data_IF_976466074586
#
_entry.id   IF_976466074586
#
_cell.length_a   1.000
_cell.length_b   1.000
_cell.length_c   1.000
_cell.angle_alpha   90.00
_cell.angle_beta   90.00
_cell.angle_gamma   90.00
#
_symmetry.space_group_name_H-M   'P 1'
#
loop_
_entity.id
_entity.type
_entity.pdbx_description
1 polymer ?
#
# COMPACT_ATOMS: atom_id res chain seq x y z
N UNK A 1 -14.87 -27.16 9.70
CA UNK A 1 -14.57 -27.21 8.32
C UNK A 1 -13.91 -26.36 7.84
N UNK A 2 -12.53 -26.74 6.66
CA UNK A 2 -12.42 -25.99 5.72
C UNK A 2 -13.00 -25.45 4.63
N UNK A 3 -12.87 -23.60 5.13
CA UNK A 3 -13.45 -23.10 3.84
C UNK A 3 -12.99 -23.33 2.48
N UNK A 4 -13.74 -23.65 1.36
CA UNK A 4 -13.01 -24.09 0.29
C UNK A 4 -12.77 -22.47 -0.45
N UNK A 5 -11.67 -22.47 -1.07
CA UNK A 5 -10.90 -21.58 -1.76
C UNK A 5 -11.95 -21.23 -2.95
N UNK A 6 -11.81 -19.96 -3.12
CA UNK A 6 -13.09 -19.39 -4.57
C UNK A 6 -11.87 -18.77 -5.28
N UNK A 7 -12.21 -19.11 -6.37
CA UNK A 7 -11.88 -17.94 -7.87
C UNK A 7 -12.53 -17.67 -8.56
N UNK A 8 -12.12 -16.45 -9.19
CA UNK A 8 -12.98 -16.47 -10.14
C UNK A 8 -11.94 -16.07 -11.83
N UNK A 9 -13.34 -17.07 -12.54
CA UNK A 9 -12.50 -17.43 -13.87
C UNK A 9 -13.36 -16.18 -14.57
N UNK A 10 -13.13 -15.29 -15.64
CA UNK A 10 -13.23 -14.60 -16.61
C UNK A 10 -12.26 -14.45 -17.39
N UNK A 11 -13.45 -14.61 -18.58
CA UNK A 11 -13.07 -15.22 -20.60
C UNK A 11 -13.79 -13.82 -21.16
N UNK A 12 -13.31 -13.62 -22.11
CA UNK A 12 -13.53 -12.91 -23.49
C UNK A 12 -13.86 -13.86 -24.42
N UNK A 13 -15.14 -13.57 -25.15
CA UNK A 13 -15.91 -14.87 -26.28
C UNK A 13 -16.21 -13.97 -27.39
N UNK A 14 -16.34 -14.38 -28.85
CA UNK A 14 -16.70 -13.62 -29.42
C UNK A 14 -18.37 -14.15 -29.04
N UNK A 15 -19.98 -13.33 -29.54
CA UNK A 15 -20.69 -13.50 -29.32
C UNK A 15 -21.25 -15.65 -29.74
N UNK A 16 -20.77 -15.47 -30.93
CA UNK A 16 -21.26 -16.96 -31.60
C UNK A 16 -20.70 -18.07 -30.91
N UNK A 17 -19.53 -18.43 -30.08
CA UNK A 17 -19.25 -19.30 -29.24
C UNK A 17 -19.51 -19.13 -27.77
N UNK A 18 -20.11 -18.23 -27.39
CA UNK A 18 -20.40 -17.88 -26.14
C UNK A 18 -21.00 -19.12 -25.31
N UNK A 19 -22.13 -19.66 -25.55
CA UNK A 19 -22.97 -20.53 -25.38
C UNK A 19 -22.47 -21.85 -25.02
N UNK A 20 -21.24 -21.97 -26.32
CA UNK A 20 -20.28 -23.95 -25.74
C UNK A 20 -19.42 -23.06 -25.00
N UNK A 21 -18.92 -22.07 -24.66
CA UNK A 21 -17.97 -21.90 -23.73
C UNK A 21 -18.66 -21.79 -22.42
N UNK A 22 -19.98 -21.42 -21.74
CA UNK A 22 -20.53 -21.53 -20.69
C UNK A 22 -20.65 -22.55 -20.39
N UNK A 23 -21.49 -23.86 -21.56
CA UNK A 23 -21.58 -25.08 -21.72
C UNK A 23 -20.32 -26.02 -20.64
N UNK A 24 -18.97 -25.58 -21.44
CA UNK A 24 -17.75 -26.64 -20.82
C UNK A 24 -17.26 -26.19 -18.92
N UNK A 25 -17.01 -25.02 -19.22
CA UNK A 25 -17.44 -24.50 -17.52
C UNK A 25 -18.22 -24.81 -16.68
N UNK A 26 -19.56 -24.44 -16.99
CA UNK A 26 -19.83 -25.35 -16.40
C UNK A 26 -20.09 -26.89 -16.10
N UNK A 27 -19.58 -27.47 -16.96
CA UNK A 27 -19.79 -29.19 -17.23
C UNK A 27 -18.53 -29.40 -16.21
N UNK A 28 -17.23 -28.91 -16.56
CA UNK A 28 -16.30 -28.61 -15.16
C UNK A 28 -16.53 -28.30 -14.24
N UNK A 29 -17.50 -27.32 -13.78
CA UNK A 29 -17.86 -27.54 -12.34
C UNK A 29 -17.73 -25.53 -11.82
N UNK A 30 -17.53 -25.00 -12.79
CA UNK A 30 -18.01 -23.40 -12.38
C UNK A 30 -19.32 -23.22 -12.36
N UNK A 31 -19.52 -22.04 -11.79
CA UNK A 31 -20.35 -21.42 -11.77
C UNK A 31 -21.12 -22.26 -10.49
N UNK A 32 -20.87 -23.13 -9.91
CA UNK A 32 -21.57 -23.56 -8.75
C UNK A 32 -21.43 -23.61 -7.36
N UNK A 33 -22.59 -22.84 -6.62
CA UNK A 33 -22.51 -22.03 -5.43
C UNK A 33 -23.02 -23.01 -3.90
N UNK A 34 -22.00 -22.97 -2.81
CA UNK A 34 -22.20 -23.99 -1.99
C UNK A 34 -22.49 -23.54 -1.17
N UNK A 35 -24.62 -24.06 -0.94
CA UNK A 35 -25.00 -22.90 0.08
C UNK A 35 -26.77 -23.99 -0.41
N UNK A 36 -27.14 -23.61 0.71
CA UNK A 36 -28.76 -24.01 0.65
C UNK A 36 -29.24 -23.75 -0.66
N UNK A 37 -29.61 -22.70 -1.33
CA UNK A 37 -29.85 -22.92 -2.83
C UNK A 37 -29.35 -23.68 -3.90
N UNK A 38 -28.32 -24.54 -3.80
CA UNK A 38 -27.77 -25.11 -4.56
C UNK A 38 -27.70 -24.54 -6.00
N UNK A 39 -26.97 -23.35 -6.07
CA UNK A 39 -27.44 -22.60 -7.35
C UNK A 39 -26.25 -23.52 -8.68
N UNK A 40 -26.63 -23.64 -9.35
CA UNK A 40 -25.55 -23.81 -10.79
C UNK A 40 -25.70 -23.48 -11.75
N UNK A 41 -24.55 -23.42 -13.05
CA UNK A 41 -24.23 -22.16 -13.90
C UNK A 41 -24.66 -20.78 -13.69
N UNK A 42 -24.20 -20.13 -12.48
CA UNK A 42 -24.07 -18.81 -12.70
C UNK A 42 -22.73 -18.06 -13.01
N UNK A 43 -22.94 -17.33 -13.70
CA UNK A 43 -22.54 -16.55 -13.88
C UNK A 43 -22.93 -14.76 -14.33
N UNK A 44 -21.81 -13.77 -14.51
CA UNK A 44 -22.03 -12.68 -14.68
C UNK A 44 -22.11 -12.19 -16.69
N UNK A 45 -22.55 -11.46 -17.33
CA UNK A 45 -22.26 -11.59 -18.69
C UNK A 45 -22.42 -10.62 -19.32
N UNK A 46 -21.87 -9.83 -19.78
CA UNK A 46 -21.74 -8.09 -20.51
C UNK A 46 -21.21 -8.27 -21.67
N UNK A 47 -21.92 -7.59 -23.08
CA UNK A 47 -21.58 -7.59 -24.29
C UNK A 47 -20.43 -6.22 -24.24
N UNK A 48 -19.43 -6.13 -25.34
CA UNK A 48 -18.66 -5.34 -25.47
C UNK A 48 -17.91 -5.68 -26.94
N UNK A 49 -17.11 -4.50 -27.40
CA UNK A 49 -16.19 -4.64 -28.26
C UNK A 49 -14.88 -4.89 -27.91
N UNK A 50 -14.43 -5.68 -28.24
CA UNK A 50 -13.09 -6.44 -28.27
C UNK A 50 -12.18 -5.77 -29.76
N UNK A 51 -11.10 -5.48 -29.61
CA UNK A 51 -10.39 -4.46 -30.49
C UNK A 51 -8.67 -5.37 -30.22
N UNK A 52 -8.29 -5.67 -31.36
CA UNK A 52 -7.07 -6.62 -31.55
C UNK A 52 -6.28 -6.61 -32.83
N UNK A 53 -4.96 -6.67 -33.24
CA UNK A 53 -4.17 -6.02 -33.82
C UNK A 53 -3.44 -7.38 -34.44
N UNK A 54 -3.63 -8.12 -34.79
CA UNK A 54 -2.78 -9.54 -35.10
C UNK A 54 -1.40 -8.70 -35.49
N UNK A 55 -0.06 -9.14 -34.58
CA UNK A 55 1.49 -9.43 -35.29
C UNK A 55 1.48 -10.50 -36.18
N UNK A 56 2.81 -10.34 -36.59
CA UNK A 56 3.57 -10.96 -38.03
C UNK A 56 3.43 -12.68 -37.78
N UNK A 57 3.78 -12.81 -36.42
CA UNK A 57 4.08 -13.91 -36.04
C UNK A 57 2.61 -14.66 -35.56
N UNK A 58 1.60 -14.05 -35.57
CA UNK A 58 -0.17 -14.24 -35.34
C UNK A 58 -0.85 -15.41 -36.10
N UNK A 59 -1.12 -16.51 -35.68
CA UNK A 59 -2.27 -17.31 -36.23
C UNK A 59 -3.52 -16.70 -36.04
N UNK A 60 -3.97 -15.78 -36.30
CA UNK A 60 -5.47 -15.50 -35.80
C UNK A 60 -6.48 -16.32 -36.61
N UNK A 61 -7.27 -16.65 -35.43
CA UNK A 61 -8.95 -17.27 -35.79
C UNK A 61 -9.66 -16.24 -36.13
N UNK A 62 -9.73 -15.39 -35.41
CA UNK A 62 -10.32 -13.69 -36.38
C UNK A 62 -9.61 -12.99 -36.46
N UNK A 63 -9.92 -12.44 -38.01
CA UNK A 63 -8.96 -10.86 -37.89
C UNK A 63 -7.71 -11.06 -38.86
N UNK A 64 -7.23 -10.23 -39.37
CA UNK A 64 -5.89 -10.83 -40.52
C UNK A 64 -4.85 -9.55 -40.06
N UNK A 65 -3.69 -10.41 -40.20
CA UNK A 65 -2.11 -9.67 -39.54
C UNK A 65 -1.93 -8.24 -40.23
N UNK A 66 -1.33 -7.43 -39.27
CA UNK A 66 -1.34 -6.45 -39.34
C UNK A 66 -2.29 -5.18 -39.44
N UNK A 67 -3.90 -5.80 -39.60
CA UNK A 67 -4.69 -5.37 -39.71
C UNK A 67 -5.55 -4.84 -38.51
N UNK A 68 -6.01 -3.84 -37.74
CA UNK A 68 -7.38 -3.38 -36.93
C UNK A 68 -8.29 -4.40 -37.22
N UNK A 69 -8.43 -5.25 -36.24
CA UNK A 69 -10.16 -5.94 -36.05
C UNK A 69 -10.91 -5.54 -35.19
N UNK A 70 -12.35 -5.07 -34.97
CA UNK A 70 -12.86 -5.31 -34.15
C UNK A 70 -13.85 -6.16 -34.14
N UNK A 71 -14.27 -6.55 -32.88
CA UNK A 71 -15.26 -8.11 -32.89
C UNK A 71 -16.35 -7.46 -31.77
N UNK A 72 -18.01 -8.09 -31.58
CA UNK A 72 -18.39 -8.34 -30.46
C UNK A 72 -18.42 -9.03 -29.72
N UNK A 73 -18.02 -9.08 -28.32
CA UNK A 73 -17.23 -10.30 -27.26
C UNK A 73 -18.51 -9.92 -26.13
N UNK A 74 -18.35 -11.29 -25.81
CA UNK A 74 -19.12 -11.59 -24.30
C UNK A 74 -18.27 -11.44 -23.49
N UNK A 75 -17.68 -10.34 -22.15
CA UNK A 75 -17.52 -10.86 -21.37
C UNK A 75 -17.70 -11.79 -19.96
N UNK A 76 -16.88 -12.92 -20.03
CA UNK A 76 -17.85 -13.56 -18.95
C UNK A 76 -17.05 -13.83 -17.30
N UNK A 77 -17.86 -13.25 -16.80
CA UNK A 77 -17.49 -13.84 -15.13
C UNK A 77 -17.97 -15.06 -14.45
N UNK A 78 -17.94 -15.79 -13.80
CA UNK A 78 -18.15 -17.02 -12.97
C UNK A 78 -17.02 -16.92 -11.63
N UNK A 79 -17.46 -18.17 -10.86
CA UNK A 79 -17.17 -18.59 -9.16
C UNK A 79 -16.86 -19.91 -9.94
N UNK A 80 -15.08 -20.37 -9.26
CA UNK A 80 -15.41 -21.46 -9.38
C UNK A 80 -14.60 -21.94 -7.62
N UNK A 81 -15.55 -22.77 -6.94
CA UNK A 81 -15.36 -23.60 -5.81
C UNK A 81 -14.17 -24.68 -5.81
N UNK A 82 -12.72 -24.34 -5.12
CA UNK A 82 -12.00 -25.58 -5.27
C UNK A 82 -10.93 -25.38 -6.35
N UNK A 83 -10.00 -25.67 -6.12
CA UNK A 83 -8.66 -25.48 -7.47
C UNK A 83 -8.69 -26.32 -8.54
N UNK A 84 -9.53 -27.58 -8.28
CA UNK A 84 -10.02 -28.60 -9.19
C UNK A 84 -11.28 -27.71 -10.54
N UNK A 85 -12.06 -27.23 -9.55
CA UNK A 85 -13.19 -26.63 -10.53
C UNK A 85 -12.31 -25.71 -11.20
N UNK A 86 -11.68 -24.57 -10.81
CA UNK A 86 -10.78 -23.62 -12.00
C UNK A 86 -10.13 -24.16 -13.00
N UNK A 87 -8.79 -25.30 -12.34
CA UNK A 87 -8.17 -25.85 -13.24
C UNK A 87 -9.37 -26.34 -14.44
N UNK A 88 -10.11 -27.51 -14.16
CA UNK A 88 -10.71 -27.93 -14.79
C UNK A 88 -11.49 -27.07 -15.96
N UNK A 89 -12.19 -25.88 -15.52
CA UNK A 89 -13.00 -24.83 -16.14
C UNK A 89 -11.69 -24.29 -17.38
N UNK A 90 -10.65 -24.17 -16.79
CA UNK A 90 -9.50 -23.39 -18.00
C UNK A 90 -9.36 -24.33 -18.94
N UNK A 91 -9.00 -25.71 -18.47
CA UNK A 91 -8.91 -27.06 -19.24
C UNK A 91 -10.15 -26.80 -20.25
N UNK A 92 -11.14 -27.07 -20.00
CA UNK A 92 -12.16 -26.88 -20.82
C UNK A 92 -12.31 -25.98 -21.89
N UNK A 93 -12.08 -24.66 -21.63
CA UNK A 93 -11.92 -23.40 -22.45
C UNK A 93 -10.90 -23.78 -23.70
N UNK A 94 -9.66 -24.64 -23.17
CA UNK A 94 -8.42 -24.70 -23.69
C UNK A 94 -8.70 -25.69 -25.00
N UNK A 95 -9.96 -26.61 -24.50
CA UNK A 95 -10.30 -27.93 -25.29
C UNK A 95 -10.61 -27.51 -26.47
N UNK A 96 -11.96 -26.63 -26.36
CA UNK A 96 -13.07 -25.75 -27.32
C UNK A 96 -11.66 -25.44 -28.79
N UNK A 97 -12.08 -25.89 -29.88
CA UNK A 97 -12.43 -25.92 -30.97
C UNK A 97 -12.48 -23.94 -31.18
N UNK A 98 -13.21 -23.59 -30.50
CA UNK A 98 -13.84 -22.09 -30.63
C UNK A 98 -12.83 -20.90 -30.72
N UNK A 99 -13.16 -19.27 -31.04
CA UNK A 99 -11.92 -18.96 -31.24
C UNK A 99 -12.19 -17.93 -30.03
N UNK A 100 -11.96 -18.35 -29.08
CA UNK A 100 -11.17 -17.89 -27.59
C UNK A 100 -10.15 -17.00 -27.88
N UNK A 101 -10.17 -15.11 -27.68
CA UNK A 101 -8.64 -15.00 -27.41
C UNK A 101 -8.31 -14.92 -26.42
N UNK A 102 -8.51 -16.00 -25.38
CA UNK A 102 -7.62 -16.81 -24.86
C UNK A 102 -6.28 -17.02 -25.63
N UNK A 103 -6.08 -17.32 -26.56
CA UNK A 103 -5.10 -17.83 -26.84
C UNK A 103 -3.49 -16.90 -27.48
N UNK A 104 -4.18 -15.06 -27.70
CA UNK A 104 -3.08 -14.44 -27.89
C UNK A 104 -2.85 -13.06 -26.81
N UNK A 105 -3.25 -13.42 -25.57
CA UNK A 105 -3.11 -12.90 -24.36
C UNK A 105 -2.92 -13.90 -23.91
N UNK A 106 -1.71 -14.45 -23.34
CA UNK A 106 -1.25 -15.29 -22.78
C UNK A 106 -0.74 -14.81 -21.31
N UNK A 107 -0.15 -13.94 -21.50
CA UNK A 107 0.37 -13.30 -20.08
C UNK A 107 -0.22 -12.89 -18.90
N UNK A 108 -1.50 -12.21 -19.09
CA UNK A 108 -2.12 -11.56 -17.88
C UNK A 108 -2.86 -12.72 -17.15
N UNK A 109 -3.73 -13.85 -18.01
CA UNK A 109 -4.13 -14.66 -17.30
C UNK A 109 -3.25 -16.22 -16.73
N UNK A 110 -2.59 -16.13 -17.32
CA UNK A 110 -0.92 -17.87 -16.85
C UNK A 110 -0.35 -16.77 -15.68
N UNK A 111 0.16 -15.52 -15.55
CA UNK A 111 0.39 -14.61 -14.76
C UNK A 111 -0.27 -14.74 -13.23
N UNK A 112 -1.97 -14.95 -13.06
CA UNK A 112 -2.45 -14.82 -12.01
C UNK A 112 -2.22 -16.89 -11.58
N UNK A 113 -2.28 -17.67 -12.40
CA UNK A 113 -2.17 -18.89 -12.29
C UNK A 113 -0.98 -19.17 -11.80
N UNK A 114 0.33 -18.95 -12.43
CA UNK A 114 1.94 -18.80 -11.69
C UNK A 114 1.78 -18.33 -10.79
N UNK A 115 1.53 -17.14 -10.05
CA UNK A 115 1.58 -16.93 -9.25
C UNK A 115 1.05 -17.23 -8.18
N UNK A 116 -0.25 -17.55 -8.05
CA UNK A 116 -0.72 -17.91 -7.11
C UNK A 116 -0.40 -19.40 -7.00
N UNK A 117 -0.18 -20.54 -7.84
CA UNK A 117 0.67 -21.77 -7.58
C UNK A 117 2.24 -21.58 -6.71
N UNK A 118 3.09 -20.49 -7.21
CA UNK A 118 4.12 -20.55 -6.69
C UNK A 118 3.97 -19.81 -5.40
N UNK A 119 2.50 -19.14 -4.87
CA UNK A 119 1.90 -18.66 -3.76
C UNK A 119 2.07 -19.49 -3.18
N UNK A 120 0.93 -20.54 -3.44
CA UNK A 120 0.48 -21.42 -2.67
C UNK A 120 2.19 -22.58 -2.18
N UNK A 121 3.25 -22.77 -3.54
CA UNK A 121 4.00 -23.59 -2.78
C UNK A 121 5.31 -23.15 -1.90
N UNK A 122 4.86 -21.63 -1.89
CA UNK A 122 5.81 -20.91 -0.72
C UNK A 122 5.12 -21.67 0.58
N UNK A 123 5.78 -23.03 0.88
CA UNK A 123 4.89 -22.89 2.76
C UNK A 123 5.19 -21.82 3.77
N UNK A 124 4.20 -21.39 4.27
CA UNK A 124 4.26 -20.52 4.62
C UNK A 124 5.28 -20.47 6.45
N UNK A 125 5.97 -19.54 6.36
CA UNK A 125 7.17 -19.62 7.02
C UNK A 125 7.01 -18.88 8.09
N UNK A 126 7.31 -19.89 9.55
CA UNK A 126 7.53 -19.17 10.79
C UNK A 126 8.93 -17.67 10.24
N UNK A 127 8.71 -16.92 10.75
CA UNK A 127 9.15 -15.86 10.84
C UNK A 127 10.02 -15.31 11.83
N UNK A 128 11.33 -15.40 11.69
CA UNK A 128 12.30 -15.29 13.32
C UNK A 128 13.05 -14.14 13.25
N UNK A 129 13.89 -14.31 11.96
CA UNK A 129 15.01 -13.18 11.55
C UNK A 129 14.35 -12.21 11.08
N UNK A 130 14.31 -11.12 11.71
CA UNK A 130 14.24 -9.70 10.84
C UNK A 130 15.06 -8.83 10.35
N UNK A 131 15.20 -8.47 9.46
CA UNK A 131 16.43 -7.12 9.02
C UNK A 131 15.58 -6.07 8.54
N UNK A 132 15.98 -4.35 9.30
CA UNK A 132 15.64 -3.36 8.65
C UNK A 132 16.61 -2.71 7.73
N UNK A 133 16.18 -2.15 6.89
CA UNK A 133 16.64 -0.80 6.13
C UNK A 133 15.82 0.27 6.52
N UNK A 134 16.86 0.92 7.17
CA UNK A 134 16.04 2.32 7.84
C UNK A 134 16.13 2.22 9.20
N UNK A 135 16.27 1.31 9.72
CA UNK A 135 16.22 0.98 11.18
C UNK A 135 16.90 2.28 12.10
N UNK A 136 17.35 3.27 11.81
CA UNK A 136 18.28 4.09 12.04
C UNK A 136 17.16 5.78 12.33
N UNK A 137 16.51 5.77 11.64
CA UNK A 137 15.24 6.99 11.53
C UNK A 137 13.95 6.72 12.71
N UNK A 138 13.37 7.69 12.65
CA UNK A 138 12.30 7.60 13.48
C UNK A 138 11.75 6.75 13.73
N UNK A 139 10.78 6.04 13.12
CA UNK A 139 10.05 4.53 13.20
C UNK A 139 10.84 3.85 13.29
N UNK A 140 12.60 3.30 13.20
CA UNK A 140 13.39 2.41 13.52
C UNK A 140 13.06 1.86 14.90
N UNK A 141 13.24 2.75 16.25
CA UNK A 141 13.58 2.64 17.14
C UNK A 141 12.33 1.90 17.86
N UNK A 142 10.88 2.88 17.44
CA UNK A 142 9.53 1.42 17.94
C UNK A 142 9.57 0.34 17.22
N UNK A 143 10.08 -0.08 16.30
CA UNK A 143 10.05 -0.91 15.24
C UNK A 143 11.11 -2.17 16.11
N UNK A 144 12.58 -1.73 16.38
CA UNK A 144 13.11 -2.57 16.99
C UNK A 144 12.14 -2.71 18.04
N UNK A 145 11.88 -2.14 19.44
CA UNK A 145 11.45 -2.37 20.32
C UNK A 145 9.96 -3.35 20.23
N UNK A 146 9.43 -3.20 19.59
CA UNK A 146 8.07 -3.84 19.25
C UNK A 146 8.34 -5.44 18.55
N UNK A 147 9.62 -5.75 17.76
CA UNK A 147 10.37 -6.46 17.31
C UNK A 147 11.06 -7.77 18.20
N UNK A 148 11.62 -6.86 19.17
CA UNK A 148 12.45 -7.77 20.52
C UNK A 148 11.41 -8.35 21.63
N UNK A 149 10.45 -7.09 21.59
CA UNK A 149 9.22 -7.82 22.39
C UNK A 149 8.87 -9.08 22.40
N UNK A 150 8.78 -9.41 20.91
CA UNK A 150 7.80 -10.46 20.51
C UNK A 150 8.88 -11.20 19.84
N UNK A 151 10.33 -11.39 20.44
CA UNK A 151 11.35 -12.82 20.19
C UNK A 151 11.77 -12.57 19.16
N UNK A 152 11.78 -11.58 17.88
CA UNK A 152 12.26 -11.61 16.76
C UNK A 152 13.72 -11.65 17.10
N UNK A 153 14.41 -12.18 16.24
CA UNK A 153 15.94 -11.73 15.75
C UNK A 153 16.17 -10.13 14.72
N UNK A 154 16.96 -9.26 15.89
CA UNK A 154 16.66 -8.12 14.71
C UNK A 154 18.20 -7.60 14.22
N UNK A 155 18.58 -7.04 12.90
CA UNK A 155 19.42 -6.76 12.25
C UNK A 155 19.13 -5.40 11.82
N UNK A 156 19.73 -4.54 11.72
CA UNK A 156 19.47 -3.43 11.49
C UNK A 156 20.47 -3.27 9.91
N UNK A 157 20.32 -3.18 8.99
CA UNK A 157 21.29 -1.95 7.59
C UNK A 157 21.07 -0.61 7.37
N UNK A 158 22.89 -0.27 7.67
CA UNK A 158 23.34 0.97 7.91
C UNK A 158 24.34 1.38 6.85
N UNK A 159 24.93 2.65 6.89
CA UNK A 159 25.47 3.27 5.63
C UNK A 159 26.58 3.03 6.57
N UNK A 160 26.49 3.24 8.21
CA UNK A 160 27.90 3.73 8.79
C UNK A 160 27.18 2.77 10.28
N UNK A 161 27.72 1.99 10.43
CA UNK A 161 27.32 0.98 11.99
C UNK A 161 27.87 1.37 13.02
N UNK A 162 29.37 1.90 12.88
CA UNK A 162 30.06 2.74 13.70
C UNK A 162 29.01 3.97 14.63
N UNK A 163 27.90 4.26 13.94
CA UNK A 163 27.03 5.57 14.30
C UNK A 163 25.82 4.89 15.01
N UNK A 164 25.83 4.26 14.51
CA UNK A 164 24.72 3.46 14.91
C UNK A 164 24.48 3.43 16.73
N UNK A 165 23.14 3.75 17.12
CA UNK A 165 22.90 4.00 18.25
C UNK A 165 21.70 3.50 18.60
N UNK A 166 21.92 1.83 18.55
CA UNK A 166 20.88 0.55 18.51
C UNK A 166 21.31 -0.12 20.26
N UNK A 167 19.79 -1.00 20.37
CA UNK A 167 20.16 -2.02 21.74
C UNK A 167 21.45 -2.66 21.33
N UNK A 168 22.41 -3.24 22.60
CA UNK A 168 23.40 -4.35 22.28
C UNK A 168 22.70 -5.69 21.36
N UNK A 169 21.68 -5.66 21.74
CA UNK A 169 21.56 -7.32 21.16
C UNK A 169 20.79 -7.21 19.25
N UNK A 170 20.63 -6.17 19.08
CA UNK A 170 20.80 -5.34 17.88
C UNK A 170 21.61 -6.02 16.52
N UNK A 171 22.19 -6.92 15.71
CA UNK A 171 22.63 -6.99 14.95
C UNK A 171 23.09 -5.33 14.09
N UNK A 172 24.49 -5.32 13.84
CA UNK A 172 23.82 -3.84 12.79
C UNK A 172 25.05 -4.22 12.13
N UNK A 173 24.41 -4.32 10.78
CA UNK A 173 25.26 -4.48 9.26
C UNK A 173 25.53 -3.75 8.60
N UNK A 174 26.61 -3.32 8.05
CA UNK A 174 27.07 -2.56 6.59
C UNK A 174 26.46 -2.66 5.70
N UNK A 175 25.94 -1.48 4.95
CA UNK A 175 25.03 -1.13 3.72
C UNK A 175 24.98 -0.53 2.83
N UNK A 176 25.62 -0.40 1.71
CA UNK A 176 25.61 0.11 0.57
C UNK A 176 24.26 -0.29 -0.41
N UNK A 177 23.74 0.92 -0.09
CA UNK A 177 22.58 1.04 -1.45
C UNK A 177 22.36 1.08 -2.59
N UNK A 178 23.57 1.35 -3.00
CA UNK A 178 23.98 1.58 -4.51
C UNK A 178 23.54 0.76 -5.54
N UNK A 179 23.37 -0.40 -5.64
CA UNK A 179 22.46 -1.78 -6.18
C UNK A 179 22.67 -3.10 -5.42
N UNK A 180 21.59 -3.71 -5.96
CA UNK A 180 21.60 -5.13 -5.17
C UNK A 180 22.78 -5.75 -4.92
N UNK A 181 23.82 -5.59 -5.61
CA UNK A 181 24.74 -6.45 -5.92
C UNK A 181 25.95 -6.10 -4.79
N UNK A 182 25.82 -4.99 -4.51
CA UNK A 182 26.56 -4.10 -3.08
C UNK A 182 25.81 -4.52 -1.67
N UNK A 183 24.39 -4.85 -1.90
CA UNK A 183 24.09 -5.30 -0.40
C UNK A 183 24.10 -6.74 -0.40
N UNK A 184 24.73 -7.48 -1.75
CA UNK A 184 24.68 -9.20 -1.23
C UNK A 184 25.14 -9.40 0.18
N UNK A 185 26.33 -9.00 0.40
CA UNK A 185 27.24 -9.36 1.35
C UNK A 185 26.10 -9.28 2.68
N UNK A 186 25.65 -8.38 3.03
CA UNK A 186 24.54 -7.86 4.05
C UNK A 186 23.68 -8.61 3.98
N UNK A 187 22.96 -9.25 3.28
CA UNK A 187 21.65 -10.42 2.75
C UNK A 187 21.82 -11.39 3.44
N UNK A 188 22.58 -11.75 1.89
CA UNK A 188 22.93 -13.32 0.99
C UNK A 188 23.02 -14.08 2.44
N UNK A 189 22.88 -15.65 2.55
CA UNK A 189 24.25 -16.54 3.86
C UNK A 189 23.23 -16.22 5.11
N UNK A 190 22.55 -14.83 5.25
CA UNK A 190 22.22 -14.54 6.55
C UNK A 190 20.76 -15.10 7.50
N UNK A 191 20.40 -15.77 6.60
CA UNK A 191 19.10 -16.54 7.15
C UNK A 191 18.02 -15.47 7.49
N UNK A 192 17.65 -14.55 6.73
CA UNK A 192 16.80 -13.51 7.16
C UNK A 192 15.29 -14.35 6.91
N UNK A 193 14.00 -14.36 7.41
CA UNK A 193 12.66 -14.38 7.42
C UNK A 193 12.25 -13.35 6.70
N UNK A 194 12.36 -12.07 7.51
CA UNK A 194 11.61 -11.15 6.80
C UNK A 194 12.33 -9.66 6.34
N UNK A 195 11.94 -8.53 5.91
CA UNK A 195 12.79 -7.35 5.97
C UNK A 195 11.68 -6.43 6.19
N UNK A 196 11.99 -5.30 6.67
CA UNK A 196 11.48 -4.06 6.68
C UNK A 196 12.16 -3.05 6.24
N UNK A 197 11.37 -2.38 5.82
CA UNK A 197 12.15 -1.06 4.61
C UNK A 197 11.60 -0.09 4.74
N UNK A 198 11.70 0.88 6.07
CA UNK A 198 11.46 2.06 6.03
C UNK A 198 12.25 3.28 5.92
N UNK A 199 13.08 3.31 4.54
CA UNK A 199 14.15 4.48 4.01
C UNK A 199 12.60 4.95 3.88
N UNK A 200 13.64 6.46 3.82
CA UNK A 200 12.58 7.80 3.83
C UNK A 200 12.61 8.37 2.54
N UNK A 201 11.23 9.21 1.91
CA UNK A 201 11.17 9.49 0.54
C UNK A 201 12.34 9.97 -0.17
N UNK A 202 13.20 9.94 0.14
CA UNK A 202 14.64 10.97 -0.51
C UNK A 202 15.15 9.70 -0.63
N UNK A 203 14.90 7.72 -0.23
CA UNK A 203 15.92 7.14 -0.80
C UNK A 203 15.22 6.03 -1.29
N UNK A 204 13.86 6.38 -1.98
CA UNK A 204 13.55 5.34 -2.82
C UNK A 204 13.55 4.75 -3.71
N UNK A 205 14.70 5.30 -4.71
CA UNK A 205 15.25 4.47 -5.75
C UNK A 205 16.47 3.05 -4.51
N UNK A 206 17.10 3.85 -3.48
CA UNK A 206 17.41 2.44 -2.62
C UNK A 206 16.51 1.68 -1.89
N UNK A 207 15.15 1.68 -1.99
CA UNK A 207 14.02 1.19 -1.53
C UNK A 207 13.93 0.04 -2.71
N UNK A 208 13.39 0.36 -3.69
CA UNK A 208 13.88 -0.74 -4.93
C UNK A 208 15.09 -1.58 -4.93
N UNK A 209 15.99 -0.46 -4.98
CA UNK A 209 17.60 -1.67 -4.89
C UNK A 209 17.50 -2.66 -3.59
N UNK A 210 16.96 -2.22 -2.45
CA UNK A 210 16.62 -3.40 -1.24
C UNK A 210 15.96 -4.24 -1.18
N UNK A 211 14.86 -3.89 -2.32
CA UNK A 211 13.77 -4.91 -2.61
C UNK A 211 14.18 -6.16 -3.56
N UNK A 212 15.16 -5.57 -4.71
CA UNK A 212 15.62 -6.36 -5.56
C UNK A 212 16.69 -7.14 -4.72
N UNK A 213 17.71 -7.06 -3.89
CA UNK A 213 18.52 -7.27 -2.97
C UNK A 213 17.72 -8.34 -2.05
N UNK A 214 16.24 -8.15 -1.40
CA UNK A 214 15.80 -8.78 -0.62
C UNK A 214 15.37 -10.13 -1.71
N UNK A 215 15.10 -10.04 -2.13
CA UNK A 215 14.50 -11.17 -3.38
C UNK A 215 15.78 -12.26 -3.54
N UNK A 216 16.95 -11.31 -4.26
CA UNK A 216 17.74 -12.48 -4.37
C UNK A 216 18.82 -13.07 -3.45
N UNK A 217 18.21 -12.68 -2.35
CA UNK A 217 19.03 -13.36 -0.95
C UNK A 217 17.55 -14.35 -0.33
N UNK A 218 16.76 -14.43 -1.42
CA UNK A 218 15.49 -15.56 -0.89
C UNK A 218 14.89 -15.28 0.57
N UNK A 219 14.52 -13.98 1.34
CA UNK A 219 13.86 -13.25 1.78
C UNK A 219 12.33 -13.22 1.56
N UNK A 220 11.42 -14.41 2.33
CA UNK A 220 10.29 -14.88 2.56
C UNK A 220 9.12 -13.51 2.21
N UNK A 221 9.34 -12.39 3.13
CA UNK A 221 8.44 -11.09 3.83
C UNK A 221 8.98 -9.98 3.66
N UNK A 222 8.09 -9.16 2.63
CA UNK A 222 8.51 -7.86 2.73
C UNK A 222 7.34 -6.93 3.50
N UNK A 223 7.98 -5.86 4.17
CA UNK A 223 7.28 -4.91 4.93
C UNK A 223 7.42 -3.97 4.05
N UNK A 224 7.27 -3.59 3.23
CA UNK A 224 7.79 -2.22 2.25
C UNK A 224 6.73 -0.93 2.64
N UNK A 225 7.95 0.02 2.44
CA UNK A 225 6.91 1.69 2.75
C UNK A 225 5.87 2.23 2.10
N UNK A 226 4.87 1.47 2.78
CA UNK A 226 3.44 1.72 2.63
C UNK A 226 2.81 2.49 3.45
N UNK A 227 3.32 3.49 4.15
CA UNK A 227 2.82 3.57 5.39
C UNK A 227 2.63 5.60 4.92
N UNK A 228 1.87 5.57 5.72
CA UNK A 228 1.13 7.56 4.86
C UNK A 228 -0.77 6.62 4.32
N UNK A 229 -1.04 7.27 3.22
CA UNK A 229 -2.67 6.66 3.06
C UNK A 229 -2.67 6.07 1.43
N UNK A 230 -3.84 6.08 1.34
CA UNK A 230 -4.27 4.84 0.33
C UNK A 230 -3.83 5.45 -1.24
N UNK A 231 -3.92 4.58 -2.32
CA UNK A 231 -3.46 5.17 -3.98
C UNK A 231 -4.73 4.66 -4.62
N UNK A 232 -5.68 4.54 -3.50
CA UNK A 232 -6.84 3.98 -4.76
C UNK A 232 -7.45 5.12 -5.68
N UNK A 233 -7.03 6.34 -5.52
CA UNK A 233 -7.73 7.00 -6.31
C UNK A 233 -6.60 7.68 -7.44
N UNK A 234 -7.34 7.23 -8.32
CA UNK A 234 -6.04 7.62 -9.86
C UNK A 234 -5.74 8.91 -9.55
N UNK A 235 -6.64 10.26 -9.67
CA UNK A 235 -6.08 11.46 -9.71
C UNK A 235 -4.75 11.73 -8.52
N UNK A 236 -5.03 11.29 -7.35
CA UNK A 236 -3.83 11.51 -6.40
C UNK A 236 -3.21 10.54 -6.97
N UNK A 237 -2.84 9.67 -7.58
CA UNK A 237 -1.88 9.30 -7.96
C UNK A 237 -1.24 9.42 -9.02
N UNK A 238 -1.69 10.21 -10.10
CA UNK A 238 -1.50 11.21 -11.34
C UNK A 238 -0.78 12.42 -10.56
N UNK A 239 -0.77 12.44 -9.51
CA UNK A 239 -0.12 13.82 -8.82
C UNK A 239 1.16 13.77 -8.65
N UNK A 240 2.18 14.86 -8.69
CA UNK A 240 3.71 15.15 -8.62
C UNK A 240 4.19 14.68 -7.78
N UNK A 241 3.86 14.19 -6.39
CA UNK A 241 4.38 13.47 -5.22
C UNK A 241 4.63 12.40 -5.39
N UNK A 242 3.72 11.62 -5.90
CA UNK A 242 3.34 10.16 -5.73
C UNK A 242 4.25 9.99 -6.89
N UNK A 243 4.56 10.53 -8.03
CA UNK A 243 5.55 9.92 -9.23
C UNK A 243 7.02 8.96 -8.77
N UNK A 244 7.44 9.51 -7.43
CA UNK A 244 8.93 9.23 -7.02
C UNK A 244 8.40 8.05 -5.85
N UNK A 245 6.94 7.76 -5.35
CA UNK A 245 6.51 6.62 -4.67
C UNK A 245 5.57 5.44 -5.55
N UNK A 246 5.14 5.72 -6.52
CA UNK A 246 4.77 4.62 -7.07
C UNK A 246 5.71 3.73 -7.52
N UNK A 247 6.41 4.00 -8.16
CA UNK A 247 6.95 3.00 -8.68
C UNK A 247 8.03 2.19 -7.52
N UNK A 248 8.27 2.45 -6.42
CA UNK A 248 8.72 1.37 -4.76
C UNK A 248 7.07 0.40 -4.94
N UNK A 249 6.10 1.11 -4.53
CA UNK A 249 4.80 0.28 -4.84
C UNK A 249 5.07 -0.82 -5.91
N UNK A 250 5.05 -0.38 -6.67
CA UNK A 250 4.61 -1.32 -8.18
C UNK A 250 5.53 -2.39 -8.18
N UNK A 251 6.84 -2.13 -8.33
CA UNK A 251 7.65 -3.11 -8.05
C UNK A 251 7.87 -4.00 -7.04
N UNK A 252 7.29 -3.62 -5.85
CA UNK A 252 6.53 -4.72 -4.52
C UNK A 252 5.91 -5.72 -5.21
N UNK A 253 4.75 -5.18 -6.03
CA UNK A 253 3.81 -5.89 -6.47
C UNK A 253 3.74 -6.21 -7.58
N UNK A 254 4.56 -6.22 -8.48
CA UNK A 254 5.16 -7.20 -9.38
C UNK A 254 6.01 -8.22 -9.00
N UNK A 255 6.47 -8.28 -8.25
CA UNK A 255 7.74 -9.17 -7.78
C UNK A 255 6.94 -10.06 -6.78
N UNK A 256 5.64 -9.80 -6.50
CA UNK A 256 5.01 -10.52 -5.28
C UNK A 256 4.28 -11.33 -6.24
N UNK A 257 3.38 -10.83 -6.96
CA UNK A 257 2.76 -11.48 -8.35
C UNK A 257 3.54 -12.66 -9.09
N UNK A 258 4.69 -12.24 -9.26
CA UNK A 258 5.94 -13.33 -9.96
C UNK A 258 6.51 -14.05 -9.10
N UNK A 259 6.06 -14.41 -7.43
CA UNK A 259 6.01 -15.30 -6.91
C UNK A 259 7.77 -15.36 -5.83
N UNK A 260 8.20 -14.05 -6.38
CA UNK A 260 9.39 -13.69 -6.18
C UNK A 260 9.57 -13.44 -4.80
N UNK A 261 8.77 -13.28 -3.80
CA UNK A 261 8.83 -12.39 -2.22
C UNK A 261 7.30 -12.54 -1.81
N UNK A 262 6.95 -12.83 -0.40
CA UNK A 262 5.51 -11.94 -0.42
C UNK A 262 5.62 -10.41 0.43
N UNK A 263 4.88 -9.72 0.66
CA UNK A 263 4.44 -8.54 1.42
C UNK A 263 3.74 -8.55 2.43
N UNK A 264 3.67 -7.44 2.81
CA UNK A 264 2.16 -6.84 3.83
C UNK A 264 2.73 -5.49 3.83
N UNK A 265 1.28 -4.59 3.28
CA UNK A 265 1.48 -3.72 2.99
C UNK A 265 0.94 -2.81 4.33
N UNK A 266 1.15 -1.56 5.26
CA UNK A 266 0.60 -1.03 6.18
C UNK A 266 0.52 0.61 5.85
N UNK A 267 -1.02 0.70 5.25
CA UNK A 267 -1.60 2.50 5.86
C UNK A 267 -1.88 2.58 7.13
N UNK A 268 -1.11 4.05 7.35
CA UNK A 268 -0.97 4.57 8.43
C UNK A 268 -1.69 6.01 9.35
N UNK A 269 -2.34 6.39 7.64
CA UNK A 269 -2.61 8.08 7.70
C UNK A 269 -1.32 8.67 8.35
N UNK A 270 -1.60 9.88 8.59
CA UNK A 270 -0.23 10.09 9.22
C UNK A 270 0.27 10.09 10.56
N UNK A 271 1.93 10.33 10.71
CA UNK A 271 2.72 9.94 11.89
C UNK A 271 2.15 10.98 12.46
N UNK A 272 1.57 10.36 14.09
CA UNK A 272 0.49 11.47 14.64
C UNK A 272 1.93 12.43 15.46
N UNK A 273 2.84 11.57 15.75
CA UNK A 273 4.23 12.26 16.86
C UNK A 273 4.71 13.33 15.54
N UNK A 274 4.93 13.15 14.60
CA UNK A 274 5.54 13.61 13.58
C UNK A 274 4.93 15.14 13.11
N UNK A 275 3.44 14.60 12.93
CA UNK A 275 2.83 15.73 12.42
C UNK A 275 2.11 16.58 13.49
N UNK A 276 2.44 16.53 14.62
CA UNK A 276 1.87 17.43 15.90
C UNK A 276 3.31 18.34 16.57
N UNK A 277 4.66 17.33 16.74
CA UNK A 277 5.79 18.04 16.62
C UNK A 277 6.67 19.10 15.94
N UNK A 278 6.58 19.06 14.07
CA UNK A 278 6.53 19.72 13.47
C UNK A 278 5.99 21.03 13.31
N UNK A 279 4.67 20.86 13.51
CA UNK A 279 3.50 21.92 13.50
C UNK A 279 2.84 21.77 11.72
N UNK A 280 2.77 20.50 11.37
CA UNK A 280 2.06 19.96 9.94
C UNK A 280 1.12 19.78 10.36
N UNK A 281 0.23 19.52 11.35
CA UNK A 281 -1.05 19.14 11.27
C UNK A 281 -2.18 20.59 12.14
N UNK A 282 -1.33 21.03 12.63
CA UNK A 282 -1.54 22.42 13.25
C UNK A 282 -0.96 22.93 14.06
N UNK A 283 -0.53 24.50 13.76
CA UNK A 283 0.90 24.96 14.77
C UNK A 283 0.72 25.24 15.79
N UNK A 284 1.37 24.64 16.67
CA UNK A 284 1.02 24.09 18.14
C UNK A 284 2.08 24.99 18.89
N UNK A 285 3.64 25.48 18.29
CA UNK A 285 4.58 25.91 18.72
C UNK A 285 4.73 27.41 18.62
N UNK A 286 3.18 27.92 17.42
CA UNK A 286 3.31 29.25 16.91
C UNK A 286 4.19 29.45 16.61
N UNK A 287 5.59 28.82 15.39
CA UNK A 287 6.63 29.02 14.80
C UNK A 287 5.55 29.29 13.35
N UNK A 288 4.86 28.43 13.07
CA UNK A 288 3.85 29.12 11.73
C UNK A 288 2.57 28.83 11.69
N UNK A 289 1.72 29.72 10.88
CA UNK A 289 0.24 29.12 11.11
C UNK A 289 -0.55 28.01 11.05
N UNK A 290 -1.84 27.48 11.17
CA UNK A 290 -2.25 26.58 11.08
C UNK A 290 -3.09 26.84 9.56
N UNK A 291 -2.91 26.54 8.43
CA UNK A 291 -3.62 26.43 7.40
C UNK A 291 -4.83 25.71 7.49
N UNK A 292 -5.63 25.97 7.95
CA UNK A 292 -7.11 25.21 8.42
C UNK A 292 -8.11 25.26 6.48
N UNK A 293 -7.95 23.78 5.94
CA UNK A 293 -8.21 23.33 5.00
C UNK A 293 -9.59 22.71 5.14
N UNK A 294 -10.36 23.73 4.14
CA UNK A 294 -11.64 23.57 3.30
C UNK A 294 -12.80 23.64 5.29
N UNK A 295 -12.14 24.49 5.60
CA UNK A 295 -13.40 25.11 6.79
C UNK A 295 -12.81 23.94 8.05
N UNK A 296 -11.60 23.49 7.94
CA UNK A 296 -10.79 22.28 9.15
C UNK A 296 -11.25 21.03 10.00
N UNK A 297 -12.99 21.21 9.77
CA UNK A 297 -13.24 19.97 10.35
C UNK A 297 -13.29 18.51 9.36
N UNK A 298 -13.05 18.48 8.56
CA UNK A 298 -12.03 17.09 7.79
C UNK A 298 -11.68 16.45 8.45
N UNK A 299 -11.97 15.49 8.63
CA UNK A 299 -11.43 14.15 9.68
C UNK A 299 -10.13 13.37 9.42
N UNK A 300 -8.98 13.24 9.80
CA UNK A 300 -7.77 12.65 9.76
C UNK A 300 -7.46 11.65 10.44
N UNK A 301 -6.79 10.23 9.89
CA UNK A 301 -6.42 9.28 10.32
C UNK A 301 -5.12 9.84 11.02
N UNK A 302 -4.71 9.45 12.03
CA UNK A 302 -3.23 9.35 11.99
C UNK A 302 -2.78 8.53 13.42
N UNK A 303 -0.99 7.80 12.98
CA UNK A 303 -1.08 6.99 13.94
C UNK A 303 0.28 7.09 14.84
N UNK A 304 0.32 6.49 15.99
CA UNK A 304 1.82 6.97 16.51
C UNK A 304 2.88 6.03 15.98
N UNK A 305 4.21 6.56 16.42
CA UNK A 305 5.14 6.12 15.63
C UNK A 305 5.30 4.11 16.66
N UNK A 306 4.46 4.77 17.57
CA UNK A 306 4.89 3.08 18.75
C UNK A 306 3.74 2.44 17.81
N UNK A 307 2.49 2.82 17.53
CA UNK A 307 1.37 2.17 17.00
C UNK A 307 1.86 1.10 15.75
N UNK A 308 2.85 2.04 15.12
CA UNK A 308 3.32 1.70 13.73
C UNK A 308 4.25 0.91 14.12
N UNK A 309 5.12 0.22 14.95
CA UNK A 309 6.18 -0.35 15.05
C UNK A 309 5.15 -1.70 15.92
N UNK A 310 4.17 -1.02 16.29
CA UNK A 310 3.58 -2.34 17.20
C UNK A 310 3.13 -3.36 15.89
N UNK A 311 2.06 -3.10 14.40
CA UNK A 311 1.76 -3.19 13.86
C UNK A 311 2.36 -3.64 13.17
N UNK A 312 3.64 -3.26 12.44
CA UNK A 312 4.35 -4.12 12.06
C UNK A 312 5.19 -5.33 12.59
N UNK A 313 5.10 -5.36 14.00
CA UNK A 313 5.51 -6.57 14.72
C UNK A 313 4.41 -7.73 14.26
N UNK A 314 2.97 -7.49 14.73
CA UNK A 314 1.95 -8.13 14.40
C UNK A 314 1.84 -8.72 13.27
N UNK A 315 2.04 -8.17 12.21
CA UNK A 315 1.86 -8.65 10.79
C UNK A 315 2.87 -9.64 10.39
N UNK A 316 3.89 -9.45 11.17
CA UNK A 316 5.12 -10.81 10.96
C UNK A 316 5.17 -11.54 12.02
N UNK A 317 4.07 -11.66 13.32
CA UNK A 317 3.51 -12.79 14.19
C UNK A 317 2.23 -13.41 13.48
N UNK A 318 1.89 -12.83 12.22
CA UNK A 318 1.17 -13.82 11.53
C UNK A 318 0.89 -14.08 10.64
N UNK A 319 2.12 -14.14 9.50
CA UNK A 319 2.59 -15.13 8.40
C UNK A 319 1.41 -15.06 7.75
N UNK A 320 0.52 -16.44 7.85
CA UNK A 320 -0.25 -16.77 6.71
C UNK A 320 -1.15 -15.90 6.48
N UNK A 321 -2.07 -15.22 7.97
CA UNK A 321 -2.99 -14.15 7.16
C UNK A 321 -2.54 -12.84 6.87
N UNK A 322 -1.71 -12.64 6.71
CA UNK A 322 -0.89 -11.34 6.29
C UNK A 322 0.00 -11.34 4.96
N UNK A 323 -0.15 -12.40 4.32
CA UNK A 323 0.25 -12.66 3.19
C UNK A 323 -0.25 -11.60 2.12
N UNK A 324 0.83 -10.84 1.33
CA UNK A 324 0.08 -10.47 -0.06
C UNK A 324 -1.10 -9.27 0.50
N UNK A 325 -1.16 -8.63 1.68
CA UNK A 325 -2.63 -8.11 1.80
C UNK A 325 -1.85 -6.98 2.19
N UNK A 326 -3.04 -5.62 2.43
CA UNK A 326 -2.82 -4.08 3.19
C UNK A 326 -4.02 -4.09 4.08
N UNK A 327 -3.06 -3.97 5.22
CA UNK A 327 -3.98 -3.14 6.36
C UNK A 327 -3.80 -1.62 6.34
N UNK A 328 -5.05 -1.31 7.03
CA UNK A 328 -5.35 0.07 7.53
C UNK A 328 -5.50 0.29 9.04
N UNK A 329 -4.65 1.33 9.62
CA UNK A 329 -4.46 1.75 11.29
C UNK A 329 -4.93 2.86 11.23
N UNK A 330 -5.26 3.30 12.35
CA UNK A 330 -5.41 4.76 12.95
C UNK A 330 -5.16 4.40 14.48
N UNK A 331 -4.05 5.47 15.60
CA UNK A 331 -4.41 5.40 17.13
C UNK A 331 -5.35 6.46 16.99
N UNK A 332 -5.52 7.17 16.26
CA UNK A 332 -6.86 8.32 16.16
C UNK A 332 -7.41 9.45 15.24
N UNK A 333 -8.49 9.93 15.24
CA UNK A 333 -8.99 10.65 14.29
C UNK A 333 -9.03 12.09 14.74
N UNK A 334 -8.46 12.98 13.78
CA UNK A 334 -8.56 14.34 14.30
C UNK A 334 -8.73 15.09 13.01
N UNK A 335 -9.82 16.32 13.75
CA UNK A 335 -9.84 17.76 12.67
C UNK A 335 -9.01 18.79 13.45
N UNK A 336 -8.84 19.87 12.42
CA UNK A 336 -7.70 20.88 12.94
C UNK A 336 -8.63 21.61 13.69
N UNK A 337 -9.84 21.77 13.51
CA UNK A 337 -10.42 22.65 14.64
C UNK A 337 -10.57 21.86 15.98
N UNK A 338 -10.66 20.43 15.85
CA UNK A 338 -10.21 20.01 17.17
C UNK A 338 -9.20 20.31 18.05
N UNK A 339 -8.01 20.28 17.36
CA UNK A 339 -7.01 20.46 17.84
C UNK A 339 -6.58 21.33 18.37
N UNK A 340 -6.93 22.87 17.50
CA UNK A 340 -6.91 23.87 17.75
C UNK A 340 -7.19 24.14 18.77
N UNK A 341 -8.62 23.73 18.55
CA UNK A 341 -9.55 24.01 20.76
C UNK A 341 -8.69 23.54 21.57
N UNK A 342 -8.48 22.20 21.64
CA UNK A 342 -7.34 22.25 22.47
C UNK A 342 -6.40 22.84 22.88
N UNK A 343 -5.59 23.17 21.82
CA UNK A 343 -4.49 23.83 21.83
C UNK A 343 -4.97 25.33 22.77
N UNK A 344 -6.09 25.85 22.22
CA UNK A 344 -6.14 27.22 23.31
C UNK A 344 -6.72 26.56 24.50
N UNK A 345 -7.51 25.98 24.99
CA UNK A 345 -8.07 25.19 26.03
C UNK A 345 -6.65 25.10 26.96
N UNK A 346 -5.28 24.57 26.71
CA UNK A 346 -4.39 24.45 26.85
C UNK A 346 -3.09 25.58 27.24
N UNK A 347 -3.40 26.44 26.82
CA UNK A 347 -2.67 27.71 26.72
C UNK A 347 -4.03 28.99 25.96
N UNK A 348 -4.71 29.38 27.24
CA UNK A 348 -5.84 30.55 27.01
C UNK A 348 -5.09 31.52 26.29
N UNK A 349 -3.86 32.40 26.95
CA UNK A 349 -3.16 33.39 26.64
C UNK A 349 -2.50 33.34 25.25
N UNK A 350 -2.45 32.03 25.17
CA UNK A 350 -1.35 32.23 23.30
C UNK A 350 -1.88 32.50 22.30
N UNK A 351 -1.60 32.67 21.21
CA UNK A 351 -2.05 33.24 19.96
C UNK A 351 -1.41 32.18 19.02
N UNK A 352 -2.24 31.56 18.73
CA UNK A 352 -2.66 30.32 17.38
C UNK A 352 -3.10 31.09 16.29
N UNK A 353 -2.22 31.35 15.45
CA UNK A 353 -2.06 32.17 13.69
C UNK A 353 -2.74 30.95 13.23
N UNK A 354 -4.11 31.41 12.86
CA UNK A 354 -4.63 30.67 11.38
C UNK A 354 -4.48 31.15 10.00
N UNK A 355 -4.32 30.41 9.32
CA UNK A 355 -4.97 30.66 7.62
C UNK A 355 -5.68 29.69 6.86
N UNK A 356 -7.09 30.58 6.50
CA UNK A 356 -7.86 29.62 5.91
C UNK A 356 -7.46 29.28 4.43
N UNK A 357 -7.43 28.09 4.31
CA UNK A 357 -7.54 27.50 2.70
C UNK A 357 -7.98 27.09 1.89
N UNK A 358 -8.52 27.35 0.50
CA UNK A 358 -9.16 26.40 -0.33
C UNK A 358 -8.38 25.48 -1.48
N UNK A 359 -8.38 24.14 -0.67
CA UNK A 359 -7.57 23.24 -1.26
C UNK A 359 -7.57 22.86 -2.88
N UNK A 360 -8.97 23.71 -3.25
CA UNK A 360 -8.95 23.69 -4.49
C UNK A 360 -8.26 24.52 -5.28
N UNK A 361 -8.36 26.05 -4.82
CA UNK A 361 -7.77 27.13 -5.07
C UNK A 361 -5.69 26.79 -5.00
N UNK A 362 -5.90 25.65 -3.79
CA UNK A 362 -4.25 25.63 -3.92
C UNK A 362 -3.60 24.99 -4.98
N UNK A 363 -4.41 23.96 -5.22
CA UNK A 363 -4.32 22.63 -5.99
C UNK A 363 -3.95 23.18 -7.43
N UNK A 364 -5.10 24.25 -7.94
CA UNK A 364 -4.91 25.12 -9.27
C UNK A 364 -3.42 25.86 -9.47
N UNK A 365 -3.57 26.08 -8.73
CA UNK A 365 -1.72 27.17 -8.21
C UNK A 365 -1.02 26.63 -8.10
N UNK A 366 -0.95 24.62 -7.55
CA UNK A 366 0.40 24.29 -7.82
C UNK A 366 0.06 23.42 -9.15
N UNK A 367 -0.71 23.16 -9.94
CA UNK A 367 -0.61 22.57 -11.43
C UNK A 367 -0.13 24.10 -12.56
N UNK A 368 -0.52 25.08 -12.15
CA UNK A 368 -0.25 26.02 -13.19
C UNK A 368 1.86 26.07 -13.15
N UNK A 369 1.80 26.47 -11.54
CA UNK A 369 3.52 26.11 -11.08
C UNK A 369 4.09 24.97 -11.87
N UNK A 370 3.31 24.35 -11.56
CA UNK A 370 4.07 23.05 -12.61
C UNK A 370 3.97 22.72 -13.58
N UNK A 371 2.94 23.13 -14.34
CA UNK A 371 3.21 23.38 -15.85
C UNK A 371 4.13 24.21 -16.74
N UNK A 372 4.52 24.89 -15.38
CA UNK A 372 5.26 26.28 -16.46
C UNK A 372 6.87 25.36 -15.75
N UNK A 373 7.07 24.08 -15.48
CA UNK A 373 8.07 23.61 -15.28
C UNK A 373 8.71 23.86 -13.90
N UNK A 374 7.85 25.00 -12.74
CA UNK A 374 8.41 24.61 -11.39
C UNK A 374 8.27 23.83 -10.67
N UNK A 375 9.59 23.58 -10.08
CA UNK A 375 9.31 21.76 -9.44
C UNK A 375 9.36 22.67 -7.51
N UNK A 376 8.77 23.00 -7.31
CA UNK A 376 9.00 23.79 -5.60
C UNK A 376 8.65 22.82 -4.58
N UNK A 377 8.79 23.24 -3.56
CA UNK A 377 8.23 22.71 -2.28
C UNK A 377 7.20 22.78 -1.66
N UNK A 378 6.65 24.02 -2.08
CA UNK A 378 5.47 24.55 -1.71
C UNK A 378 3.83 23.92 -2.67
N UNK A 379 4.31 23.85 -4.01
CA UNK A 379 3.14 22.84 -4.70
C UNK A 379 3.43 21.47 -4.27
N UNK A 380 4.44 20.94 -3.60
CA UNK A 380 3.90 19.93 -3.21
C UNK A 380 3.15 19.35 -2.11
N UNK A 381 3.49 20.41 -1.29
CA UNK A 381 2.68 20.38 -0.36
C UNK A 381 1.37 21.03 -0.44
N UNK A 382 0.91 21.80 -1.22
CA UNK A 382 -0.46 21.88 -1.81
C UNK A 382 -0.95 20.98 -2.27
N UNK A 383 -0.49 20.10 -3.36
CA UNK A 383 -0.83 18.95 -3.53
C UNK A 383 -1.09 17.86 -2.37
N UNK A 384 -0.50 17.68 -1.92
CA UNK A 384 -0.78 16.72 -0.55
C UNK A 384 -1.40 17.06 0.34
N UNK A 385 -2.09 18.67 0.98
CA UNK A 385 -3.26 18.85 1.54
C UNK A 385 -4.73 18.71 0.34
N UNK A 386 -4.47 18.99 -0.67
CA UNK A 386 -5.68 18.93 -1.65
C UNK A 386 -5.73 17.49 -1.58
N UNK A 387 -4.89 16.40 -1.31
CA UNK A 387 -4.98 15.13 -1.78
C UNK A 387 -5.30 14.09 -0.55
N UNK A 388 -5.03 14.80 0.87
CA UNK A 388 -5.26 14.66 1.98
C UNK A 388 -7.19 14.95 2.29
N UNK A 389 -6.80 16.36 2.66
CA UNK A 389 -8.19 17.04 2.88
C UNK A 389 -8.79 17.35 1.71
N UNK A 390 -8.89 17.80 0.82
CA UNK A 390 -9.73 17.93 -0.42
C UNK A 390 -10.63 16.51 -1.27
N UNK A 391 -9.91 15.18 -1.22
CA UNK A 391 -10.40 14.29 -1.91
C UNK A 391 -10.41 13.10 -1.31
N UNK A 392 -10.48 13.17 0.39
CA UNK A 392 -10.19 12.02 1.25
C UNK A 392 -9.46 11.00 1.31
N UNK A 393 -8.02 11.22 0.97
CA UNK A 393 -7.29 10.48 1.25
C UNK A 393 -6.02 9.90 2.78
N UNK A 394 -6.99 11.31 3.49
CA UNK A 394 -6.42 11.06 4.87
C UNK A 394 -6.95 10.58 5.86
N UNK A 395 -8.16 10.02 5.42
CA UNK A 395 -9.31 9.18 6.38
C UNK A 395 -9.39 7.67 6.18
N UNK A 396 -9.47 6.89 7.37
CA UNK A 396 -9.75 5.49 6.93
C UNK A 396 -11.71 5.42 7.80
N UNK A 397 -12.09 4.75 6.76
CA UNK A 397 -13.57 5.21 7.76
C UNK A 397 -13.33 3.36 8.17
N UNK A 398 -12.87 2.28 8.06
CA UNK A 398 -12.55 1.09 8.39
C UNK A 398 -11.08 1.12 8.65
N UNK A 399 -10.48 0.25 10.08
CA UNK A 399 -9.00 -0.19 10.03
C UNK A 399 -9.33 -1.81 10.51
N UNK A 400 -8.16 -2.34 10.34
CA UNK A 400 -8.27 -3.25 11.26
C UNK A 400 -7.04 -3.42 12.47
N UNK A 401 -7.38 -2.65 13.29
CA UNK A 401 -7.02 -1.71 14.64
C UNK A 401 -6.61 -3.29 15.49
N UNK A 402 -8.03 -3.60 15.14
CA UNK A 402 -8.71 -4.97 16.44
C UNK A 402 -7.72 -6.10 16.11
N UNK A 403 -7.57 -6.46 14.97
CA UNK A 403 -6.49 -7.67 14.24
C UNK A 403 -5.14 -7.68 14.54
N UNK A 404 -4.78 -6.39 14.60
CA UNK A 404 -3.35 -5.74 14.87
C UNK A 404 -2.92 -5.40 16.12
N UNK A 405 -4.36 -5.35 17.04
CA UNK A 405 -4.19 -4.66 18.78
C UNK A 405 -3.99 -3.76 18.90
N UNK A 406 -4.35 -3.03 17.80
CA UNK A 406 -3.94 -1.42 17.95
C UNK A 406 -5.14 -0.76 18.69
N UNK A 407 -4.79 0.03 19.88
CA UNK A 407 -5.73 0.39 20.25
C UNK A 407 -6.34 2.21 19.57
N UNK A 408 -7.57 2.31 19.64
CA UNK A 408 -8.30 3.75 18.98
C UNK A 408 -8.02 4.52 20.48
N UNK A 409 -7.45 5.70 20.42
CA UNK A 409 -7.77 6.97 21.72
C UNK A 409 -9.18 7.58 21.44
N UNK A 410 -9.55 7.88 22.84
CA UNK A 410 -10.79 8.61 22.95
C UNK A 410 -10.43 10.01 22.80
N UNK A 411 -11.73 10.91 22.56
CA UNK A 411 -10.95 12.30 22.51
C UNK A 411 -11.05 12.91 23.86
N UNK A 412 -10.32 12.47 24.80
CA UNK A 412 -9.60 12.88 26.24
C UNK A 412 -8.30 12.70 26.00
N UNK A 413 -8.34 11.28 25.87
CA UNK A 413 -6.60 11.23 25.41
C UNK A 413 -5.23 11.76 24.13
N UNK A 414 -6.49 12.35 23.52
CA UNK A 414 -6.35 13.17 21.95
C UNK A 414 -6.32 14.60 22.75
N UNK A 415 -6.92 15.14 24.25
CA UNK A 415 -6.54 16.39 24.31
C UNK A 415 -5.62 16.41 25.85
N UNK A 416 -5.42 15.36 26.25
CA UNK A 416 -4.53 15.13 27.23
C UNK A 416 -3.03 15.74 26.36
N UNK A 417 -3.09 14.51 25.35
CA UNK A 417 -1.81 14.60 24.40
C UNK A 417 -1.46 16.04 23.78
N UNK A 418 -2.67 16.91 23.39
CA UNK A 418 -2.31 18.22 22.82
C UNK A 418 -2.16 18.61 23.85
N UNK A 419 -2.50 18.58 25.62
CA UNK A 419 -2.00 19.75 26.45
C UNK A 419 -0.92 19.00 26.99
N UNK A 420 -0.31 18.13 27.15
CA UNK A 420 1.34 18.11 27.19
C UNK A 420 2.57 18.27 26.18
N UNK A 421 2.22 18.79 24.93
CA UNK A 421 3.03 19.78 23.88
C UNK A 421 2.71 20.97 23.92
N UNK A 422 1.77 21.19 24.35
CA UNK A 422 1.73 22.76 24.79
C UNK A 422 1.97 22.95 25.94
N UNK A 423 2.12 22.65 26.81
CA UNK A 423 2.58 23.44 28.60
C UNK A 423 4.09 22.67 27.98
N UNK A 424 4.71 21.61 27.15
CA UNK A 424 6.15 21.37 27.07
C UNK A 424 6.81 22.49 25.97
N UNK A 425 6.34 23.24 24.99
CA UNK A 425 7.00 24.23 24.06
C UNK A 425 5.32 25.21 23.86
N UNK A 426 5.57 25.93 25.09
CA UNK A 426 4.45 27.08 25.10
C UNK A 426 4.88 27.73 23.79
N UNK A 427 3.73 28.25 23.20
CA UNK A 427 3.61 29.07 21.88
C UNK A 427 4.17 30.42 21.83
N UNK A 428 5.16 30.38 21.12
CA UNK A 428 5.84 31.46 20.74
C UNK A 428 4.94 32.61 20.07
N UNK A 429 4.42 34.25 21.17
CA UNK A 429 3.48 34.72 20.30
C UNK A 429 4.66 35.24 19.05
N UNK A 430 3.83 35.47 17.61
CA UNK A 430 4.66 35.90 16.34
C UNK A 430 3.98 37.58 17.04
N UNK A 431 4.77 37.88 17.96
CA UNK A 431 4.68 39.59 17.37
C UNK A 431 4.76 39.95 16.16
N UNK A 432 3.58 40.58 15.84
CA UNK A 432 3.72 41.11 14.15
C UNK A 432 4.65 41.36 14.61
N UNK A 433 5.59 41.50 13.35
CA UNK A 433 6.43 42.27 12.75
C UNK A 433 6.26 43.19 12.44
N UNK A 434 6.03 44.85 12.85
CA UNK A 434 5.52 45.86 12.13
C UNK A 434 6.55 46.08 11.40
N UNK A 435 7.05 45.84 9.74
CA UNK A 435 7.63 46.56 8.97
C UNK A 435 7.05 46.16 7.61
#
# INVERSE_FOLDING_TARGET
>A
MTTATRFRLVFNVPTLSLAQCKEAIFAAGAGRYPGPGNYTECCWTVIGTGQFRPGDAAKPHLGEVGKLKEVEEARVETICVGEDAARNAVKALKSLSAPILMKSLPTLYFQFFFAYSKLKNMSVRTISNVVIAGGTGRLGPPTIRHLLKNGFKVSVLTRNPSSAKLPPEVEVIEADYTSAETLKPSLEGRGFDAIVIILNRLAYDASVVTMQAAVNAGIYRAIPSFFGVSLDNPEIANMPFMKTKLPVLNDVLAKAEKGEITYTGINTGMFLDWVLDEDIFVGLSGKAPTRVADGGDIPMSATTLDDIGKAISAVLMKPKETVNKLYYIHTVVMTQNKVLGYAREASPDAEFAVEEVDTKLLVEAAWKRYNEGIRDRISVRDFVIRASYGMGNGFFPKTDNEFLGIRQWSGEELKEEIFRRVKANPPVSLKATEE
#
